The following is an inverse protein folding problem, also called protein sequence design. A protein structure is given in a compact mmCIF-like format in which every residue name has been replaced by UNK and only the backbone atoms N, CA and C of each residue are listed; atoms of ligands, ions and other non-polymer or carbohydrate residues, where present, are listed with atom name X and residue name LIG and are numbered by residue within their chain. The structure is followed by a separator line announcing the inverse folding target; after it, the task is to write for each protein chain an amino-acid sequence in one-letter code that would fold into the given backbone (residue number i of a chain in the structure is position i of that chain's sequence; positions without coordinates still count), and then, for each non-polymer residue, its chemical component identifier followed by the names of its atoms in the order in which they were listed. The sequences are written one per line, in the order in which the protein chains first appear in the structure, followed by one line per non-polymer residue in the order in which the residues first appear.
data_IF_525425493702
#
_entry.id   IF_525425493702
#
_cell.length_a   1.000
_cell.length_b   1.000
_cell.length_c   1.000
_cell.angle_alpha   90.00
_cell.angle_beta   90.00
_cell.angle_gamma   90.00
#
_symmetry.space_group_name_H-M   'P 1'
#
loop_
_entity.id
_entity.type
_entity.pdbx_description
1 polymer ?
#
# COMPACT_ATOMS: atom_id res chain seq x y z
N UNK A 1 23.79 -47.50 -4.50
CA UNK A 1 23.86 -45.66 -4.34
C UNK A 1 23.51 -45.47 -5.69
N UNK A 2 22.48 -45.02 -5.95
CA UNK A 2 21.56 -44.50 -6.63
C UNK A 2 20.89 -43.13 -6.60
N UNK A 3 21.49 -42.35 -7.55
CA UNK A 3 21.24 -41.14 -7.31
C UNK A 3 20.22 -40.40 -8.71
N UNK A 4 19.04 -39.82 -8.15
CA UNK A 4 17.93 -39.52 -8.62
C UNK A 4 17.94 -38.01 -9.23
N UNK A 5 18.17 -38.10 -10.78
CA UNK A 5 18.52 -37.17 -11.29
C UNK A 5 16.51 -36.51 -11.52
N UNK A 6 16.32 -35.61 -11.16
CA UNK A 6 15.17 -35.07 -11.53
C UNK A 6 15.04 -34.44 -12.64
N UNK A 7 13.77 -35.22 -13.49
CA UNK A 7 13.58 -34.71 -14.84
C UNK A 7 12.22 -33.56 -14.53
N UNK A 8 12.29 -32.66 -15.28
CA UNK A 8 11.23 -31.55 -15.24
C UNK A 8 10.38 -31.93 -16.34
N UNK A 9 9.80 -32.50 -16.74
CA UNK A 9 8.79 -32.76 -17.70
C UNK A 9 7.27 -33.48 -17.77
N UNK A 10 6.61 -32.88 -17.60
CA UNK A 10 4.63 -33.43 -17.26
C UNK A 10 4.77 -33.68 -18.50
N UNK A 11 4.13 -34.95 -18.66
CA UNK A 11 4.18 -35.04 -20.18
C UNK A 11 2.41 -35.54 -19.54
N UNK A 12 1.44 -34.79 -20.56
CA UNK A 12 -0.04 -34.91 -20.08
C UNK A 12 -0.37 -35.84 -21.42
N UNK A 13 -0.29 -37.28 -21.80
CA UNK A 13 -0.82 -37.35 -22.62
C UNK A 13 -2.54 -37.71 -22.80
N UNK A 14 -3.13 -37.29 -23.76
CA UNK A 14 -4.21 -36.97 -24.15
C UNK A 14 -4.68 -38.00 -24.75
N UNK A 15 -5.39 -39.35 -23.96
CA UNK A 15 -5.41 -40.68 -25.59
C UNK A 15 -6.98 -40.26 -25.90
N UNK A 16 -7.14 -39.88 -27.10
CA UNK A 16 -8.85 -39.59 -27.84
C UNK A 16 -9.16 -41.09 -28.53
N UNK A 17 -10.27 -42.13 -28.37
CA UNK A 17 -10.81 -43.14 -28.29
C UNK A 17 -10.65 -42.77 -30.37
N UNK A 18 -10.27 -43.64 -31.15
CA UNK A 18 -10.62 -43.65 -32.83
C UNK A 18 -11.58 -44.88 -32.91
N UNK A 19 -12.94 -44.53 -33.32
CA UNK A 19 -13.82 -45.86 -33.55
C UNK A 19 -13.35 -46.66 -34.56
N UNK A 20 -11.96 -46.95 -35.09
CA UNK A 20 -11.38 -47.73 -35.99
C UNK A 20 -10.86 -48.73 -35.36
N UNK A 21 -10.23 -48.65 -34.51
CA UNK A 21 -9.04 -49.33 -33.73
C UNK A 21 -7.68 -49.84 -34.44
N UNK A 22 -7.00 -49.06 -34.99
CA UNK A 22 -6.26 -48.89 -35.09
C UNK A 22 -5.04 -48.01 -34.43
N UNK A 23 -4.30 -48.24 -33.61
CA UNK A 23 -3.91 -47.41 -32.60
C UNK A 23 -2.28 -46.74 -33.35
N UNK A 24 -2.46 -45.48 -33.99
CA UNK A 24 -1.35 -44.80 -34.25
C UNK A 24 -1.11 -43.95 -33.73
N UNK A 25 0.04 -43.57 -32.63
CA UNK A 25 0.27 -43.04 -31.35
C UNK A 25 1.51 -42.27 -32.41
N UNK A 26 1.59 -41.32 -33.00
CA UNK A 26 2.73 -40.38 -33.48
C UNK A 26 2.65 -39.32 -32.45
N UNK A 27 3.62 -39.17 -31.19
CA UNK A 27 3.86 -38.42 -30.22
C UNK A 27 4.35 -36.86 -30.92
N UNK A 28 2.87 -36.08 -30.93
CA UNK A 28 3.37 -34.60 -31.14
C UNK A 28 3.78 -33.69 -30.10
N UNK A 29 5.25 -33.63 -30.62
CA UNK A 29 6.16 -32.70 -29.56
C UNK A 29 5.15 -31.31 -29.42
N UNK A 30 4.55 -30.65 -29.01
CA UNK A 30 4.19 -29.77 -28.98
C UNK A 30 5.63 -28.93 -28.20
N UNK A 31 6.97 -28.53 -28.58
CA UNK A 31 7.67 -28.07 -28.10
C UNK A 31 7.44 -26.27 -27.96
N UNK A 32 6.68 -26.56 -26.63
CA UNK A 32 6.78 -25.17 -25.68
C UNK A 32 7.69 -24.03 -26.17
N UNK A 33 8.19 -22.80 -26.42
CA UNK A 33 8.89 -22.03 -26.75
C UNK A 33 10.10 -21.86 -25.27
N UNK A 34 11.06 -22.46 -24.90
CA UNK A 34 11.63 -22.05 -23.75
C UNK A 34 11.20 -21.03 -23.26
N UNK A 35 10.61 -20.99 -21.76
CA UNK A 35 10.42 -19.69 -21.29
C UNK A 35 11.40 -18.84 -21.24
N UNK A 36 11.38 -17.70 -22.05
CA UNK A 36 12.51 -16.83 -22.11
C UNK A 36 11.65 -16.25 -20.90
N UNK A 37 12.89 -16.87 -19.70
CA UNK A 37 12.76 -15.35 -18.59
C UNK A 37 12.36 -14.38 -18.63
N UNK A 38 11.11 -13.66 -18.43
CA UNK A 38 11.41 -12.50 -18.42
C UNK A 38 11.52 -11.72 -17.20
N UNK A 39 12.79 -11.87 -16.99
CA UNK A 39 13.27 -10.80 -15.84
C UNK A 39 12.40 -9.55 -16.17
N UNK A 40 11.41 -9.04 -15.34
CA UNK A 40 10.67 -8.21 -15.32
C UNK A 40 11.92 -7.11 -14.68
N UNK A 41 12.61 -6.24 -15.36
CA UNK A 41 13.58 -5.59 -14.85
C UNK A 41 13.26 -5.14 -13.48
N UNK A 42 13.42 -5.33 -12.54
CA UNK A 42 12.88 -4.76 -10.92
C UNK A 42 13.52 -3.83 -10.78
N UNK A 43 12.76 -2.66 -11.88
CA UNK A 43 12.91 -1.09 -11.82
C UNK A 43 11.48 -0.86 -10.85
N UNK A 44 11.60 -0.73 -9.58
CA UNK A 44 10.40 -0.14 -8.61
C UNK A 44 10.57 1.45 -9.30
N UNK A 45 9.75 1.79 -9.32
CA UNK A 45 9.41 3.26 -9.41
C UNK A 45 10.13 4.11 -8.46
N UNK A 46 11.08 5.21 -8.87
CA UNK A 46 12.06 5.72 -7.95
C UNK A 46 11.55 7.13 -7.64
N UNK A 47 11.60 7.82 -6.56
CA UNK A 47 10.98 9.39 -6.24
C UNK A 47 11.73 10.03 -7.60
N UNK A 48 13.15 9.93 -7.95
CA UNK A 48 13.26 10.35 -9.83
C UNK A 48 12.72 9.69 -11.06
N UNK A 49 12.00 8.89 -10.79
CA UNK A 49 11.41 8.42 -11.99
C UNK A 49 9.97 9.11 -12.35
N UNK A 50 9.23 9.40 -11.12
CA UNK A 50 8.10 10.22 -10.38
C UNK A 50 8.24 11.66 -10.90
N UNK A 51 9.18 12.06 -10.65
CA UNK A 51 9.22 13.21 -10.92
C UNK A 51 9.33 13.75 -11.91
N UNK A 52 10.60 12.74 -12.98
CA UNK A 52 10.15 12.52 -14.36
C UNK A 52 9.16 13.02 -15.28
N UNK A 53 8.16 11.93 -14.78
CA UNK A 53 7.07 11.82 -14.98
C UNK A 53 5.99 12.92 -15.24
N UNK A 54 6.25 13.42 -13.66
CA UNK A 54 5.31 14.84 -13.49
C UNK A 54 6.09 15.93 -14.95
N UNK A 55 7.34 16.06 -14.85
CA UNK A 55 8.10 17.41 -15.23
C UNK A 55 7.05 17.03 -17.41
N UNK A 56 7.05 15.60 -17.60
CA UNK A 56 6.76 15.37 -18.85
C UNK A 56 5.28 15.83 -19.00
N UNK A 57 4.27 15.67 -17.99
CA UNK A 57 3.21 16.14 -17.87
C UNK A 57 2.91 18.21 -18.45
N UNK A 58 3.79 18.50 -17.95
CA UNK A 58 4.16 20.14 -18.42
C UNK A 58 4.86 20.29 -19.81
N UNK A 59 5.75 18.92 -20.29
CA UNK A 59 6.44 19.22 -21.88
C UNK A 59 8.00 19.18 -20.75
N UNK A 60 8.22 19.75 -19.86
CA UNK A 60 9.91 19.87 -19.21
C UNK A 60 10.55 18.60 -19.96
N UNK A 61 11.59 19.22 -19.85
CA UNK A 61 12.80 17.74 -20.11
C UNK A 61 12.90 16.64 -18.65
N UNK A 62 13.43 15.70 -19.12
CA UNK A 62 14.17 14.98 -18.15
C UNK A 62 15.09 15.03 -17.28
N UNK A 63 15.63 15.16 -15.86
CA UNK A 63 16.45 15.20 -15.07
C UNK A 63 16.94 13.69 -14.67
N UNK A 64 18.35 13.89 -14.77
CA UNK A 64 19.37 12.85 -14.21
C UNK A 64 19.21 13.06 -13.11
N UNK A 65 18.90 13.97 -12.03
CA UNK A 65 19.33 14.09 -10.35
C UNK A 65 18.38 15.03 -9.87
N UNK A 66 17.90 14.68 -8.72
CA UNK A 66 16.96 15.94 -7.64
C UNK A 66 17.64 17.08 -7.52
N UNK A 67 17.59 17.94 -8.15
CA UNK A 67 17.94 19.27 -7.95
C UNK A 67 17.36 19.90 -7.11
N UNK A 68 17.26 20.74 -6.27
CA UNK A 68 16.49 21.04 -5.70
C UNK A 68 16.98 23.36 -6.02
N UNK A 69 17.51 23.34 -6.55
CA UNK A 69 18.03 24.83 -7.19
C UNK A 69 16.90 25.06 -8.35
N UNK A 70 16.49 24.13 -8.80
CA UNK A 70 15.25 24.20 -10.20
C UNK A 70 14.06 24.57 -9.76
N UNK A 71 13.57 25.45 -9.37
CA UNK A 71 11.87 25.54 -8.87
C UNK A 71 10.85 24.89 -9.59
N UNK A 72 11.09 24.18 -10.99
CA UNK A 72 10.25 23.46 -10.89
C UNK A 72 10.48 21.78 -10.61
N UNK A 73 11.51 21.57 -10.22
CA UNK A 73 11.62 20.37 -9.52
C UNK A 73 11.63 20.20 -8.10
N UNK A 74 11.83 21.42 -7.45
CA UNK A 74 11.61 21.63 -6.17
C UNK A 74 9.95 21.67 -5.92
N UNK A 75 9.60 21.97 -6.33
CA UNK A 75 8.07 22.18 -6.97
C UNK A 75 7.10 21.03 -6.99
N UNK A 76 7.79 19.87 -7.90
CA UNK A 76 7.18 18.46 -8.42
C UNK A 76 7.34 17.83 -6.93
N UNK A 77 8.59 18.09 -6.49
CA UNK A 77 9.23 16.99 -5.30
C UNK A 77 7.78 17.41 -4.22
N UNK A 78 7.85 18.48 -3.70
CA UNK A 78 7.05 19.41 -2.51
C UNK A 78 5.79 18.86 -2.77
N UNK A 79 4.53 18.74 -4.17
CA UNK A 79 3.73 18.02 -4.26
C UNK A 79 3.51 16.61 -4.18
N UNK A 80 4.67 15.92 -4.60
CA UNK A 80 4.70 14.62 -4.61
C UNK A 80 4.63 14.49 -2.82
N UNK A 81 5.56 14.60 -2.52
CA UNK A 81 5.54 14.54 -0.89
C UNK A 81 4.26 15.14 0.16
N UNK A 82 3.25 16.00 -0.64
CA UNK A 82 1.90 16.09 -0.37
C UNK A 82 1.51 15.19 -0.83
N UNK A 83 1.11 14.87 -2.04
CA UNK A 83 0.28 13.63 -2.09
C UNK A 83 0.35 12.62 -1.57
N UNK A 84 1.75 12.00 -1.49
CA UNK A 84 2.20 10.81 -0.45
C UNK A 84 1.63 10.58 0.53
N UNK A 85 1.67 12.07 1.76
CA UNK A 85 0.53 12.27 2.79
C UNK A 85 -0.47 11.84 2.37
N UNK A 86 -0.95 12.35 2.06
CA UNK A 86 -2.13 12.62 1.60
C UNK A 86 -3.00 11.21 1.16
N UNK A 87 -2.27 10.40 0.71
CA UNK A 87 -2.20 9.08 0.63
C UNK A 87 -2.30 7.82 1.05
N UNK A 88 -0.92 7.90 2.22
CA UNK A 88 -0.96 7.24 3.28
C UNK A 88 -1.56 7.57 4.41
N UNK A 89 -2.42 8.95 4.43
CA UNK A 89 -3.22 9.18 5.77
C UNK A 89 -4.84 8.53 5.60
N UNK A 90 -5.02 7.73 4.37
CA UNK A 90 -6.18 7.24 4.12
C UNK A 90 -6.27 5.74 4.64
N UNK A 91 -5.02 5.03 5.13
CA UNK A 91 -4.91 4.23 6.25
C UNK A 91 -5.16 3.00 5.26
N UNK A 92 -3.94 2.18 4.76
CA UNK A 92 -3.77 0.95 3.51
C UNK A 92 -3.18 -0.08 4.99
N UNK A 93 -3.67 -1.33 4.41
CA UNK A 93 -2.63 -2.64 5.10
C UNK A 93 -1.17 -2.46 5.26
N UNK A 94 -0.81 -2.45 4.28
CA UNK A 94 0.91 -1.66 3.81
C UNK A 94 1.32 -0.68 5.20
N UNK A 95 0.72 0.05 5.51
CA UNK A 95 0.99 1.04 5.93
C UNK A 95 0.15 1.42 7.70
N UNK A 96 -0.58 0.29 7.85
CA UNK A 96 -1.78 0.52 9.16
C UNK A 96 -1.15 -0.70 9.56
N UNK A 97 -0.65 -0.84 11.18
CA UNK A 97 -0.47 -2.01 12.17
C UNK A 97 -2.03 -1.64 13.53
N UNK A 98 -2.22 -2.66 13.78
CA UNK A 98 -3.23 -3.15 14.54
C UNK A 98 -2.31 -3.24 16.21
N UNK A 99 -3.25 -2.42 17.20
CA UNK A 99 -2.58 -3.35 18.34
C UNK A 99 -0.43 -3.05 18.42
N UNK A 100 -0.30 -1.72 17.48
CA UNK A 100 1.31 -0.97 18.27
C UNK A 100 1.45 -0.93 19.61
N UNK A 101 2.43 -1.15 20.41
CA UNK A 101 2.58 -0.97 21.60
C UNK A 101 3.75 -0.05 21.99
N UNK A 102 2.19 1.32 22.44
CA UNK A 102 3.55 2.11 22.77
C UNK A 102 3.58 2.34 24.25
N UNK A 103 5.19 2.43 25.03
CA UNK A 103 5.38 1.92 26.10
C UNK A 103 5.67 3.18 26.82
N UNK A 104 5.32 3.64 28.31
CA UNK A 104 5.74 4.98 28.49
C UNK A 104 7.40 5.12 29.10
N UNK A 105 7.84 6.20 29.43
CA UNK A 105 9.05 6.14 29.59
C UNK A 105 9.37 5.75 31.15
N UNK A 106 10.16 5.29 31.80
CA UNK A 106 10.13 5.00 32.34
C UNK A 106 10.33 5.69 34.03
N UNK A 107 11.06 6.87 33.24
CA UNK A 107 11.39 8.18 34.22
C UNK A 107 10.35 8.84 34.30
N UNK A 108 9.52 8.98 33.20
CA UNK A 108 8.56 10.62 32.99
C UNK A 108 7.15 9.79 33.41
N UNK A 109 7.09 8.85 32.56
CA UNK A 109 5.76 8.33 32.59
C UNK A 109 5.10 8.55 31.04
N UNK A 110 5.43 9.17 30.28
CA UNK A 110 5.11 10.05 29.03
C UNK A 110 5.45 9.02 27.62
N UNK A 111 4.36 9.19 27.34
CA UNK A 111 4.55 8.63 25.52
C UNK A 111 5.05 9.30 24.55
N UNK A 112 6.12 9.19 24.17
CA UNK A 112 6.86 10.15 22.85
C UNK A 112 6.15 9.42 21.60
N UNK A 113 5.45 10.75 20.79
CA UNK A 113 4.82 10.06 19.39
C UNK A 113 6.03 10.59 18.37
N UNK A 114 6.26 9.05 17.58
CA UNK A 114 6.69 9.46 16.49
C UNK A 114 6.49 10.07 15.33
N UNK A 115 7.47 10.98 14.38
CA UNK A 115 6.93 11.70 13.85
C UNK A 115 7.10 11.52 12.35
N UNK A 116 6.99 10.27 11.90
CA UNK A 116 6.48 9.45 11.11
C UNK A 116 4.85 8.67 11.52
N UNK A 117 4.43 8.94 12.64
CA UNK A 117 3.27 8.44 12.70
C UNK A 117 1.90 9.71 12.16
N UNK A 118 1.59 9.04 11.22
CA UNK A 118 0.15 9.78 10.53
C UNK A 118 -1.12 10.08 11.62
N UNK A 119 -1.66 8.82 11.55
CA UNK A 119 -2.97 8.32 12.97
C UNK A 119 -2.51 7.68 13.94
N UNK A 120 -3.43 7.34 14.91
CA UNK A 120 -3.42 6.55 15.40
C UNK A 120 -4.67 6.27 16.68
N UNK A 121 -5.05 5.69 17.38
CA UNK A 121 -6.74 5.26 18.21
C UNK A 121 -5.85 4.41 18.72
N UNK A 122 -6.52 4.62 20.21
CA UNK A 122 -6.64 3.78 20.93
C UNK A 122 -7.45 2.70 20.24
N UNK A 123 -6.52 1.05 20.64
CA UNK A 123 -7.48 0.07 20.60
C UNK A 123 -8.79 -0.31 21.50
N UNK A 124 -9.67 -0.67 20.84
CA UNK A 124 -11.16 -0.75 21.35
C UNK A 124 -11.34 -1.97 22.28
N UNK A 125 -10.64 -2.91 21.80
CA UNK A 125 -10.84 -4.75 22.57
C UNK A 125 -9.94 -4.69 23.60
N UNK A 126 -8.65 -3.84 23.50
CA UNK A 126 -7.95 -3.59 24.72
C UNK A 126 -8.22 -3.13 25.86
N UNK A 127 -8.92 -1.80 25.28
CA UNK A 127 -8.57 -0.33 26.05
C UNK A 127 -10.00 -0.08 26.47
N UNK A 128 -11.22 -0.97 25.64
CA UNK A 128 -13.02 -0.37 25.90
C UNK A 128 -13.29 0.59 26.26
N UNK A 129 -12.56 1.65 24.98
CA UNK A 129 -13.19 2.94 25.02
C UNK A 129 -12.86 4.01 26.11
N UNK A 130 -11.40 3.30 27.31
CA UNK A 130 -11.31 4.53 28.14
C UNK A 130 -10.35 5.75 28.39
N UNK A 131 -9.62 5.26 26.69
CA UNK A 131 -9.11 6.69 26.41
C UNK A 131 -9.40 7.01 25.24
N UNK A 132 -9.06 8.53 25.54
CA UNK A 132 -9.31 9.38 24.03
C UNK A 132 -8.20 10.27 23.62
N UNK A 133 -7.34 9.73 22.81
CA UNK A 133 -5.58 9.68 22.86
C UNK A 133 -5.83 10.79 21.63
N UNK A 134 -4.72 11.85 21.79
CA UNK A 134 -4.72 12.97 20.91
C UNK A 134 -2.77 13.22 21.21
N UNK A 135 -2.38 13.89 19.79
CA UNK A 135 -0.97 14.44 19.93
C UNK A 135 -1.01 15.73 20.49
N UNK A 136 -0.34 15.67 21.34
CA UNK A 136 0.43 17.47 22.06
C UNK A 136 1.48 17.56 21.63
N UNK A 137 2.08 18.71 21.42
CA UNK A 137 3.66 18.74 21.76
C UNK A 137 4.58 17.24 21.46
N UNK A 138 4.35 16.62 20.47
CA UNK A 138 4.43 15.87 20.10
C UNK A 138 4.87 13.93 21.15
N UNK A 139 3.86 14.45 22.02
CA UNK A 139 3.31 13.42 23.46
C UNK A 139 2.26 12.68 23.45
N UNK A 140 1.81 11.87 23.80
CA UNK A 140 0.87 11.13 23.77
C UNK A 140 -0.06 12.17 24.73
N UNK A 141 -1.23 12.41 24.22
CA UNK A 141 -2.02 13.09 25.48
C UNK A 141 -3.73 12.50 25.74
N UNK A 142 -4.30 12.28 27.14
CA UNK A 142 -5.61 11.66 26.70
C UNK A 142 -6.29 13.25 27.14
N UNK A 143 -7.58 13.25 26.49
CA UNK A 143 -8.77 14.32 26.29
C UNK A 143 -9.29 13.81 27.44
N UNK A 144 -9.59 12.40 27.96
CA UNK A 144 -10.53 12.20 28.75
C UNK A 144 -9.89 12.59 30.15
N UNK A 145 -9.14 12.27 30.30
CA UNK A 145 -8.10 12.50 32.13
C UNK A 145 -7.43 13.81 32.22
N UNK A 146 -7.28 14.15 30.79
CA UNK A 146 -6.58 15.76 30.68
C UNK A 146 -4.92 15.28 31.17
N UNK A 147 -4.43 14.22 30.99
CA UNK A 147 -2.96 13.88 31.73
C UNK A 147 -2.48 13.23 30.26
N UNK A 148 -0.47 13.52 30.84
CA UNK A 148 0.31 12.84 29.96
C UNK A 148 1.06 11.58 30.22
N UNK A 149 0.46 11.22 31.43
CA UNK A 149 1.42 10.39 32.11
C UNK A 149 0.37 8.98 31.84
N UNK A 150 1.06 7.73 31.50
CA UNK A 150 0.54 6.69 31.51
C UNK A 150 1.08 5.37 32.45
N UNK A 151 0.60 4.66 33.20
CA UNK A 151 0.92 3.73 34.31
C UNK A 151 1.38 2.85 33.35
N UNK A 152 0.68 2.26 32.29
CA UNK A 152 0.89 0.95 31.42
C UNK A 152 0.94 1.30 29.71
N UNK A 153 1.42 0.38 29.51
CA UNK A 153 1.20 0.17 27.72
C UNK A 153 0.19 0.33 27.30
N UNK A 154 0.10 1.31 26.26
CA UNK A 154 -1.09 1.40 25.77
C UNK A 154 -0.93 1.21 24.58
N UNK A 155 -1.64 0.04 23.82
CA UNK A 155 -2.34 -0.14 22.39
C UNK A 155 -3.24 0.31 21.96
N UNK A 156 -2.55 0.60 20.41
CA UNK A 156 -3.00 1.78 19.66
C UNK A 156 -3.16 1.19 18.11
N UNK A 157 -4.09 1.39 17.50
CA UNK A 157 -4.37 1.36 16.10
C UNK A 157 -3.44 2.24 15.31
N UNK A 158 -2.46 2.18 14.48
CA UNK A 158 -1.56 3.35 13.94
C UNK A 158 -1.56 3.35 12.32
N UNK A 159 -1.15 4.23 11.91
CA UNK A 159 -1.19 4.40 10.43
C UNK A 159 0.53 5.21 9.98
N UNK A 160 1.34 5.03 9.11
CA UNK A 160 2.52 4.85 9.31
C UNK A 160 2.76 5.92 8.47
N UNK A 161 3.50 7.16 8.32
CA UNK A 161 4.32 7.72 7.15
C UNK A 161 5.35 6.72 6.50
N UNK A 162 4.95 5.97 5.64
CA UNK A 162 6.19 5.50 4.97
C UNK A 162 6.71 6.05 3.76
N UNK A 163 8.26 5.72 3.54
CA UNK A 163 8.88 6.26 2.44
C UNK A 163 8.48 5.95 0.51
N UNK A 164 8.44 7.17 0.00
CA UNK A 164 7.97 6.60 -1.18
C UNK A 164 8.79 5.39 -1.80
N UNK A 165 9.62 5.04 -1.38
CA UNK A 165 10.62 4.48 -1.84
C UNK A 165 10.35 2.76 -1.26
N UNK A 166 9.81 2.57 -0.54
CA UNK A 166 9.20 1.49 0.42
C UNK A 166 7.20 1.52 0.12
N UNK A 167 7.49 1.94 -0.50
CA UNK A 167 5.61 1.45 -0.91
C UNK A 167 5.47 0.36 -2.17
N UNK A 168 4.69 0.02 -1.76
CA UNK A 168 4.25 -1.28 -2.76
C UNK A 168 4.17 -0.49 -4.59
N UNK A 169 4.51 -0.72 -5.32
CA UNK A 169 4.55 -0.23 -6.89
C UNK A 169 3.02 0.42 -7.21
N UNK A 170 1.55 0.00 -6.93
CA UNK A 170 0.06 0.22 -7.07
C UNK A 170 0.26 1.60 -6.81
N UNK A 171 0.85 1.70 -5.73
CA UNK A 171 0.09 3.18 -4.69
C UNK A 171 1.43 4.29 -5.30
N UNK A 172 2.89 3.76 -5.76
CA UNK A 172 4.08 4.84 -6.37
C UNK A 172 3.00 5.24 -7.37
N UNK A 173 2.58 4.59 -8.34
CA UNK A 173 1.90 4.71 -9.38
C UNK A 173 1.20 5.83 -9.64
N UNK A 174 -0.11 5.13 -8.24
CA UNK A 174 -1.23 6.31 -8.57
C UNK A 174 -0.73 7.55 -7.22
N UNK A 175 0.09 7.51 -6.74
CA UNK A 175 0.92 8.68 -6.12
C UNK A 175 1.44 9.66 -7.28
N UNK A 176 2.13 8.71 -8.25
CA UNK A 176 2.86 10.10 -9.12
C UNK A 176 1.67 10.51 -10.14
N UNK A 177 0.94 9.69 -10.66
CA UNK A 177 -0.55 10.10 -11.18
C UNK A 177 -1.44 11.24 -10.58
N UNK A 178 -2.09 11.02 -9.46
CA UNK A 178 -2.17 12.04 -8.89
C UNK A 178 -1.32 13.73 -7.95
N UNK A 179 -0.27 13.57 -8.12
CA UNK A 179 0.70 14.96 -7.93
C UNK A 179 1.07 15.21 -9.41
N UNK A 180 0.98 14.50 -10.42
CA UNK A 180 1.43 14.88 -11.90
C UNK A 180 -0.01 15.86 -12.19
N UNK A 181 -1.21 15.28 -11.97
CA UNK A 181 -2.21 16.09 -12.01
C UNK A 181 -2.57 17.41 -11.24
N UNK A 182 -1.90 17.36 -9.94
CA UNK A 182 -2.01 18.78 -9.19
C UNK A 182 -0.74 19.34 -9.95
N UNK A 183 0.51 18.84 -9.69
CA UNK A 183 1.47 19.49 -10.78
C UNK A 183 1.00 20.26 -12.12
N UNK A 184 0.64 19.55 -13.28
CA UNK A 184 0.10 19.64 -14.10
C UNK A 184 -1.14 21.26 -13.95
N UNK A 185 -1.81 21.15 -13.29
CA UNK A 185 -2.98 22.22 -13.21
C UNK A 185 -2.16 23.46 -13.00
N UNK A 186 -1.19 23.29 -11.54
CA UNK A 186 -0.94 23.98 -10.86
C UNK A 186 0.42 25.28 -12.43
N UNK A 187 0.67 24.40 -12.98
CA UNK A 187 1.82 24.88 -14.37
C UNK A 187 0.96 25.37 -14.98
N UNK A 188 0.52 24.67 -15.97
CA UNK A 188 0.30 24.71 -17.39
C UNK A 188 -1.43 24.91 -17.32
N UNK A 189 -2.24 24.18 -16.92
CA UNK A 189 -3.82 24.35 -16.56
C UNK A 189 -4.27 23.83 -17.93
N UNK A 190 -3.42 22.92 -18.29
CA UNK A 190 -4.50 22.78 -19.84
C UNK A 190 -5.78 21.18 -19.57
N UNK A 191 -6.91 21.73 -20.12
CA UNK A 191 -8.10 20.82 -19.42
C UNK A 191 -7.86 19.97 -20.05
N UNK A 192 -7.77 19.46 -21.30
CA UNK A 192 -7.33 18.07 -22.42
C UNK A 192 -6.63 17.08 -21.09
N UNK A 193 -5.40 17.78 -20.95
CA UNK A 193 -4.43 16.65 -20.12
C UNK A 193 -4.23 16.41 -19.05
N UNK A 194 -5.25 17.78 -18.07
CA UNK A 194 -5.92 17.26 -17.04
C UNK A 194 -6.70 15.71 -17.01
N UNK A 195 -8.18 16.16 -17.89
CA UNK A 195 -9.59 14.69 -18.15
C UNK A 195 -8.24 13.62 -18.35
N UNK A 196 -7.21 13.63 -19.05
CA UNK A 196 -6.73 12.69 -19.35
C UNK A 196 -5.74 11.74 -18.31
N UNK A 197 -5.25 12.53 -17.82
CA UNK A 197 -4.81 12.03 -16.11
C UNK A 197 -5.44 12.13 -15.38
N UNK A 198 -6.93 12.64 -14.71
CA UNK A 198 -7.73 12.07 -13.93
C UNK A 198 -8.19 10.70 -14.11
N UNK A 199 -8.26 10.17 -15.54
CA UNK A 199 -8.59 9.08 -16.40
C UNK A 199 -7.77 7.86 -15.51
N UNK A 200 -6.49 7.96 -16.09
CA UNK A 200 -5.48 7.14 -15.60
C UNK A 200 -5.17 7.21 -14.34
N UNK A 201 -5.55 8.02 -12.94
CA UNK A 201 -5.83 8.45 -11.52
C UNK A 201 -6.82 7.23 -11.24
N UNK A 202 -8.01 7.25 -12.06
CA UNK A 202 -8.78 6.27 -11.56
C UNK A 202 -8.69 5.27 -11.33
N UNK A 203 -7.92 4.77 -12.88
CA UNK A 203 -7.62 3.46 -12.90
C UNK A 203 -6.58 2.45 -12.19
N UNK A 204 -5.65 3.91 -12.00
CA UNK A 204 -4.10 3.39 -11.03
C UNK A 204 -5.10 3.44 -9.38
N UNK A 205 -6.07 4.51 -8.90
CA UNK A 205 -6.56 3.92 -8.09
C UNK A 205 -7.73 2.87 -7.58
N UNK A 206 -8.12 2.07 -9.02
CA UNK A 206 -8.92 0.86 -8.56
C UNK A 206 -8.00 0.25 -8.35
N UNK A 207 -6.53 0.07 -9.10
CA UNK A 207 -5.28 -1.04 -9.09
C UNK A 207 -4.64 -1.13 -7.13
N UNK A 208 -4.84 0.18 -6.65
CA UNK A 208 -4.38 -0.08 -5.43
C UNK A 208 -5.81 -0.82 -4.37
N UNK A 209 -6.77 -0.15 -4.28
CA UNK A 209 -7.64 -0.99 -3.95
C UNK A 209 -7.89 -2.51 -4.42
N UNK A 210 -7.51 -2.57 -5.00
CA UNK A 210 -7.53 -4.22 -5.52
C UNK A 210 -6.24 -4.93 -5.28
N UNK A 211 -4.86 -4.35 -5.28
CA UNK A 211 -3.78 -4.69 -3.97
C UNK A 211 -4.54 -4.90 -2.64
N UNK A 212 -4.55 -4.00 -2.05
CA UNK A 212 -4.66 -3.75 -0.76
C UNK A 212 -5.66 -5.07 -0.49
N UNK A 213 -6.98 -4.99 -1.37
CA UNK A 213 -7.80 -5.74 -0.74
C UNK A 213 -7.74 -7.66 -1.05
N UNK A 214 -6.41 -7.34 -1.71
CA UNK A 214 -5.63 -9.06 -2.15
C UNK A 214 -4.75 -9.43 -1.25
N UNK A 215 -4.33 -8.18 -0.62
CA UNK A 215 -3.45 -8.33 0.79
C UNK A 215 -3.85 -8.62 2.08
N UNK A 216 -4.64 -8.14 2.36
CA UNK A 216 -5.31 -8.08 3.66
C UNK A 216 -5.96 -9.11 4.34
N UNK A 217 -6.66 -10.14 2.57
CA UNK A 217 -7.14 -11.18 2.95
C UNK A 217 -8.64 -11.21 3.28
N UNK A 218 -9.48 -10.10 3.48
CA UNK A 218 -10.92 -9.83 4.33
C UNK A 218 -11.92 -11.40 4.39
N UNK A 219 -11.42 -11.81 5.32
CA UNK A 219 -12.26 -13.20 5.56
C UNK A 219 -13.90 -12.45 6.16
N UNK A 220 -15.10 -12.29 5.08
CA UNK A 220 -16.47 -11.85 4.93
C UNK A 220 -16.70 -12.69 5.79
N UNK A 221 -16.61 -14.37 5.57
CA UNK A 221 -17.47 -15.15 5.93
C UNK A 221 -17.24 -15.83 7.56
N UNK A 222 -15.72 -15.57 8.03
CA UNK A 222 -14.96 -15.71 8.90
C UNK A 222 -13.95 -15.43 9.63
N UNK A 223 -13.46 -15.44 11.20
CA UNK A 223 -12.68 -14.33 11.85
C UNK A 223 -11.07 -15.02 11.65
N UNK A 224 -10.20 -14.53 10.87
CA UNK A 224 -8.95 -14.96 11.29
C UNK A 224 -8.64 -15.64 12.54
N UNK A 225 -9.03 -15.28 13.55
CA UNK A 225 -8.50 -15.53 15.04
C UNK A 225 -9.57 -15.83 15.83
N UNK A 226 -10.53 -16.47 15.32
CA UNK A 226 -12.09 -16.79 15.94
C UNK A 226 -12.93 -15.94 16.19
N UNK A 227 -12.59 -14.76 15.86
CA UNK A 227 -13.59 -13.40 16.02
C UNK A 227 -14.81 -13.27 14.50
N UNK A 228 -15.87 -13.46 15.09
CA UNK A 228 -16.94 -13.04 13.96
C UNK A 228 -16.59 -11.94 13.18
N UNK A 229 -16.34 -11.52 11.73
CA UNK A 229 -16.32 -10.41 11.25
C UNK A 229 -18.07 -9.37 11.42
N UNK A 230 -19.40 -10.12 12.05
CA UNK A 230 -20.77 -9.93 11.99
C UNK A 230 -20.43 -9.18 13.01
N UNK A 231 -19.63 -9.09 13.87
CA UNK A 231 -19.22 -7.74 15.00
C UNK A 231 -19.41 -6.63 14.68
N UNK A 232 -19.03 -5.95 13.00
CA UNK A 232 -18.61 -4.68 13.01
C UNK A 232 -20.23 -4.16 12.76
N UNK A 233 -21.65 -4.82 12.93
CA UNK A 233 -22.74 -4.99 13.02
C UNK A 233 -23.81 -5.17 14.28
N UNK A 234 -23.55 -5.10 14.97
CA UNK A 234 -24.03 -4.88 16.51
C UNK A 234 -24.92 -3.99 17.21
N UNK A 235 -26.40 -3.83 16.27
CA UNK A 235 -26.79 -2.18 16.77
C UNK A 235 -26.75 -2.04 18.55
N UNK A 236 -26.80 -2.87 19.20
CA UNK A 236 -26.93 -2.93 20.61
C UNK A 236 -25.39 -2.32 20.87
N UNK A 237 -24.23 -2.12 20.23
CA UNK A 237 -23.09 -1.71 20.69
C UNK A 237 -22.94 -0.51 20.12
N UNK A 238 -24.26 0.07 19.65
CA UNK A 238 -24.11 1.76 19.03
C UNK A 238 -24.59 2.21 20.66
N UNK A 239 -25.23 1.31 20.97
CA UNK A 239 -26.31 1.88 22.11
C UNK A 239 -25.36 2.24 23.57
N UNK A 240 -23.70 1.66 23.59
CA UNK A 240 -23.15 1.22 24.33
C UNK A 240 -22.66 2.75 24.12
N UNK A 241 -22.96 4.36 24.33
CA UNK A 241 -22.05 5.36 24.56
C UNK A 241 -21.79 5.45 26.22
#
# INVERSE_FOLDING_TARGET
MWALSACPLQVLCVTWPDPKGVASAAPFFLSLPPETGHTYPKHMTTKLDAVNQMLSYIGASAVNTIDNDNPEIYSAVSILDEVTRSVLSEGWDFNSEQKYPFNPDAVTNEIIIPTNLLYFEANLEEHHNDYQLVVREGKMYDKRYHVYQFDEQIKCDVVWLVDFEDMPQPFKEYVTARAGRNFQARFVGSKETYELIVQDEQLLRAACIEYDTRTSNPNVLGTRDGRNPVYTYMPYQTLRR
#
